data_IF_553145776229
#
_entry.id   IF_553145776229
#
_cell.length_a   1.000
_cell.length_b   1.000
_cell.length_c   1.000
_cell.angle_alpha   90.00
_cell.angle_beta   90.00
_cell.angle_gamma   90.00
#
_symmetry.space_group_name_H-M   'P 1'
#
loop_
_entity.id
_entity.type
_entity.pdbx_description
1 polymer ?
#
# COMPACT_ATOMS: atom_id res chain seq x y z
N UNK A 1 25.94 -9.03 -24.18
CA UNK A 1 26.00 -7.96 -23.28
C UNK A 1 25.89 -9.22 -22.00
N UNK A 2 26.64 -9.15 -20.89
CA UNK A 2 26.47 -10.00 -19.73
C UNK A 2 25.53 -8.67 -18.89
N UNK A 3 24.61 -8.61 -18.62
CA UNK A 3 23.68 -7.86 -17.76
C UNK A 3 24.51 -8.48 -16.34
N UNK A 4 24.82 -8.15 -15.48
CA UNK A 4 25.05 -8.36 -14.16
C UNK A 4 23.64 -8.02 -13.30
N UNK A 5 23.80 -8.91 -12.39
CA UNK A 5 22.73 -9.22 -11.41
C UNK A 5 22.30 -8.03 -10.44
N UNK A 6 23.23 -7.26 -10.80
CA UNK A 6 23.42 -5.66 -10.11
C UNK A 6 22.21 -4.64 -10.90
N UNK A 7 22.77 -4.92 -11.92
CA UNK A 7 21.82 -4.29 -12.92
C UNK A 7 20.41 -4.61 -12.91
N UNK A 8 20.31 -5.87 -13.40
CA UNK A 8 18.63 -6.72 -13.33
C UNK A 8 18.48 -6.01 -12.09
N UNK A 9 18.44 -5.98 -11.08
CA UNK A 9 17.38 -5.48 -9.43
C UNK A 9 17.77 -4.13 -9.15
N UNK A 10 18.33 -3.36 -10.32
CA UNK A 10 18.10 -1.73 -10.10
C UNK A 10 16.85 -1.77 -10.64
N UNK A 11 16.26 -2.54 -12.26
CA UNK A 11 15.99 -1.85 -13.11
C UNK A 11 14.41 -2.45 -12.54
N UNK A 12 14.42 -4.06 -11.70
CA UNK A 12 13.25 -4.82 -11.44
C UNK A 12 12.97 -4.18 -10.31
N UNK A 13 13.81 -2.93 -9.39
CA UNK A 13 12.92 -1.93 -8.28
C UNK A 13 12.12 -1.36 -8.78
N UNK A 14 11.80 -0.95 -9.55
CA UNK A 14 10.36 0.05 -9.95
C UNK A 14 9.24 -0.51 -10.43
N UNK A 15 9.28 -1.82 -11.49
CA UNK A 15 8.24 -2.54 -11.55
C UNK A 15 7.65 -3.63 -10.18
N UNK A 16 8.78 -3.77 -9.43
CA UNK A 16 8.63 -4.19 -8.44
C UNK A 16 7.52 -3.64 -7.51
N UNK A 17 7.84 -2.31 -6.92
CA UNK A 17 7.52 -1.35 -5.75
C UNK A 17 6.22 -0.89 -6.58
N UNK A 18 5.73 -1.01 -8.24
CA UNK A 18 4.66 -0.45 -9.04
C UNK A 18 3.66 -2.06 -8.74
N UNK A 19 3.76 -3.61 -8.96
CA UNK A 19 3.56 -4.69 -8.73
C UNK A 19 2.83 -4.77 -7.11
N UNK A 20 4.06 -4.51 -6.43
CA UNK A 20 3.65 -4.31 -4.95
C UNK A 20 2.70 -3.60 -4.46
N UNK A 21 2.25 -2.48 -5.18
CA UNK A 21 1.36 -1.07 -5.13
C UNK A 21 -0.15 -1.40 -5.50
N UNK A 22 -0.06 -1.69 -7.04
CA UNK A 22 -1.28 -2.99 -7.34
C UNK A 22 -1.63 -3.99 -6.48
N UNK A 23 -1.18 -4.80 -6.59
CA UNK A 23 -1.52 -5.97 -5.77
C UNK A 23 -2.53 -5.21 -4.27
N UNK A 24 -1.95 -4.88 -3.44
CA UNK A 24 -2.44 -4.05 -2.50
C UNK A 24 -4.10 -3.19 -2.55
N UNK A 25 -4.21 -2.42 -3.87
CA UNK A 25 -5.62 -1.98 -5.19
C UNK A 25 -6.39 -3.01 -5.36
N UNK A 26 -5.85 -4.13 -5.36
CA UNK A 26 -6.70 -5.06 -6.31
C UNK A 26 -7.37 -5.86 -4.98
N UNK A 27 -6.33 -6.30 -4.02
CA UNK A 27 -6.74 -6.56 -2.94
C UNK A 27 -7.88 -5.50 -2.05
N UNK A 28 -7.82 -4.40 -2.09
CA UNK A 28 -9.07 -3.30 -1.16
C UNK A 28 -10.16 -3.86 -2.08
N UNK A 29 -10.17 -3.91 -3.64
CA UNK A 29 -11.14 -4.08 -4.47
C UNK A 29 -12.02 -5.03 -4.34
N UNK A 30 -11.28 -5.98 -4.17
CA UNK A 30 -11.89 -7.42 -3.73
C UNK A 30 -12.53 -7.38 -2.85
N UNK A 31 -11.97 -6.62 -1.51
CA UNK A 31 -12.51 -6.71 -0.11
C UNK A 31 -14.12 -6.02 -0.14
N UNK A 32 -14.13 -4.55 -1.30
CA UNK A 32 -14.84 -4.22 -1.16
C UNK A 32 -16.04 -4.91 -2.08
N UNK A 33 -15.60 -5.49 -3.33
CA UNK A 33 -16.67 -6.35 -3.80
C UNK A 33 -17.76 -7.25 -3.23
N UNK A 34 -16.29 -8.65 -2.07
CA UNK A 34 -17.03 -9.20 -1.59
C UNK A 34 -17.82 -8.32 -0.31
N UNK A 35 -17.65 -7.34 0.72
CA UNK A 35 -18.78 -6.22 1.53
C UNK A 35 -20.04 -6.14 0.70
N UNK A 36 -19.83 -5.79 -0.88
CA UNK A 36 -21.33 -5.82 -1.39
C UNK A 36 -22.24 -6.24 -1.98
N UNK A 37 -21.53 -8.11 -1.66
CA UNK A 37 -22.22 -9.52 -1.90
C UNK A 37 -23.06 -9.47 -0.51
N UNK A 38 -22.84 -9.28 0.73
CA UNK A 38 -23.11 -9.12 1.97
C UNK A 38 -24.66 -7.83 2.39
N UNK A 39 -24.33 -6.78 1.33
CA UNK A 39 -25.40 -6.06 1.17
C UNK A 39 -27.03 -6.51 1.17
N UNK A 40 -27.66 -5.94 2.24
CA UNK A 40 -29.51 -6.53 2.19
C UNK A 40 -30.01 -5.52 1.19
N UNK A 41 -30.29 -6.95 -0.11
CA UNK A 41 -31.63 -5.88 -1.23
C UNK A 41 -32.08 -5.02 -0.97
N UNK A 42 -33.00 -5.41 0.21
CA UNK A 42 -33.75 -4.14 0.53
C UNK A 42 -32.88 -2.60 0.85
N UNK A 43 -31.70 -2.39 0.87
CA UNK A 43 -30.77 -1.44 1.78
C UNK A 43 -29.83 -1.16 0.19
N UNK A 44 -30.04 -1.76 -0.86
CA UNK A 44 -29.38 -1.73 -2.07
C UNK A 44 -30.74 0.03 -2.68
N UNK A 45 -29.99 1.32 -2.89
CA UNK A 45 -30.54 2.19 -3.25
C UNK A 45 -29.90 2.67 -4.50
N UNK A 46 -30.29 2.65 -5.77
CA UNK A 46 -29.58 3.02 -7.01
C UNK A 46 -28.29 2.56 -7.27
N UNK A 47 -28.27 1.09 -6.72
CA UNK A 47 -26.48 0.24 -6.93
C UNK A 47 -25.62 0.63 -6.00
N UNK A 48 -26.00 1.36 -5.04
CA UNK A 48 -25.32 1.51 -3.37
C UNK A 48 -25.71 1.05 -2.50
N UNK A 49 -24.71 0.00 -1.33
CA UNK A 49 -25.16 0.10 0.01
C UNK A 49 -25.85 1.27 0.97
N UNK A 50 -26.63 1.30 1.13
CA UNK A 50 -27.28 1.97 2.49
C UNK A 50 -27.19 1.62 4.02
N UNK A 51 -26.50 0.58 4.22
CA UNK A 51 -26.52 -0.37 5.60
C UNK A 51 -25.91 0.45 6.51
N UNK A 52 -25.97 0.29 7.58
CA UNK A 52 -25.59 1.41 8.78
C UNK A 52 -24.10 0.94 9.22
N UNK A 53 -23.56 0.01 8.43
CA UNK A 53 -22.33 -0.76 8.85
C UNK A 53 -21.37 -0.29 7.46
N UNK A 54 -22.08 0.04 6.62
CA UNK A 54 -21.28 -0.12 5.14
C UNK A 54 -20.10 1.33 5.09
N UNK A 55 -20.46 2.44 6.01
CA UNK A 55 -19.29 3.58 6.40
C UNK A 55 -18.40 2.89 6.79
N UNK A 56 -18.35 2.64 7.73
CA UNK A 56 -17.33 1.76 8.70
C UNK A 56 -16.56 0.96 7.82
N UNK A 57 -17.26 -0.05 7.19
CA UNK A 57 -16.48 -0.51 6.45
C UNK A 57 -16.11 -0.12 5.21
N UNK A 58 -16.54 0.81 4.40
CA UNK A 58 -15.43 1.22 3.18
C UNK A 58 -14.42 1.86 3.66
N UNK A 59 -14.45 2.78 5.27
CA UNK A 59 -13.41 3.14 5.47
C UNK A 59 -12.11 2.31 6.23
N UNK A 60 -12.97 1.31 6.94
CA UNK A 60 -11.71 -0.17 7.56
C UNK A 60 -11.17 -0.46 6.23
N UNK A 61 -11.60 -0.80 4.56
CA UNK A 61 -10.80 -1.09 3.57
C UNK A 61 -9.91 0.09 3.03
N UNK A 62 -10.31 0.90 2.70
CA UNK A 62 -9.49 2.37 2.73
C UNK A 62 -7.95 2.42 3.41
N UNK A 63 -8.32 2.43 5.01
CA UNK A 63 -7.20 2.04 5.91
C UNK A 63 -6.21 1.17 5.72
N UNK A 64 -7.00 -0.28 5.31
CA UNK A 64 -6.63 -1.49 5.46
C UNK A 64 -5.96 -1.85 4.08
N UNK A 65 -5.96 -1.12 2.91
CA UNK A 65 -5.60 -1.41 1.54
C UNK A 65 -4.54 -0.26 1.24
N UNK A 66 -4.25 0.93 2.35
CA UNK A 66 -3.76 2.13 2.40
C UNK A 66 -2.35 1.32 2.77
N UNK A 67 -2.31 1.03 4.01
CA UNK A 67 -1.45 0.22 4.82
C UNK A 67 -0.71 -0.58 4.86
N UNK A 68 -1.70 -1.98 3.81
CA UNK A 68 -0.73 -2.76 3.10
C UNK A 68 0.04 -2.95 2.17
N UNK A 69 -0.37 -1.56 1.32
CA UNK A 69 0.28 -0.82 0.18
C UNK A 69 1.69 -0.42 0.44
N UNK A 70 1.55 0.58 1.77
CA UNK A 70 3.16 0.71 2.04
C UNK A 70 3.77 -0.35 2.76
N UNK A 71 3.36 -0.83 3.70
CA UNK A 71 4.03 -2.48 3.82
C UNK A 71 5.07 -2.59 2.36
N UNK A 72 4.19 -3.28 1.57
CA UNK A 72 4.42 -4.08 0.23
C UNK A 72 5.43 -3.10 -0.73
N UNK A 73 5.38 -2.34 -0.37
CA UNK A 73 6.27 -0.86 -1.82
C UNK A 73 7.41 -0.77 -0.61
N UNK A 74 7.38 -0.82 0.28
CA UNK A 74 8.99 -0.44 1.16
C UNK A 74 9.60 -2.06 1.27
N UNK A 75 8.81 -2.94 1.46
CA UNK A 75 9.44 -3.90 1.38
C UNK A 75 10.19 -4.67 0.35
N UNK A 76 8.95 -4.66 -0.71
CA UNK A 76 9.40 -4.47 -2.26
C UNK A 76 10.84 -4.57 -2.53
N UNK A 77 11.21 -2.63 -2.66
CA UNK A 77 11.92 -1.44 -2.29
C UNK A 77 13.19 -1.94 -1.63
N UNK A 78 13.55 -2.30 -0.54
CA UNK A 78 14.01 -2.84 0.15
C UNK A 78 15.05 -4.05 -0.49
N UNK A 79 14.09 -5.27 -0.75
CA UNK A 79 14.43 -6.08 -1.10
C UNK A 79 15.47 -6.48 -2.36
N UNK A 80 14.37 -5.43 -3.50
CA UNK A 80 15.02 -5.68 -4.99
C UNK A 80 16.15 -4.82 -4.94
N UNK A 81 16.88 -3.84 -4.06
CA UNK A 81 17.98 -3.32 -4.00
C UNK A 81 18.75 -3.68 -3.61
N UNK A 82 20.36 -4.27 -4.77
CA UNK A 82 21.14 -4.45 -4.52
C UNK A 82 21.92 -4.24 -3.78
N UNK A 83 22.79 -2.81 -3.70
CA UNK A 83 23.17 -2.54 -2.21
C UNK A 83 22.22 -0.88 -1.41
N UNK A 84 22.79 -0.35 -0.45
CA UNK A 84 22.42 0.96 -0.21
C UNK A 84 20.96 0.53 0.23
N UNK A 85 20.42 -0.74 0.33
CA UNK A 85 19.02 -1.10 1.05
C UNK A 85 18.27 -0.05 1.63
N UNK A 86 19.18 0.05 3.15
CA UNK A 86 18.94 1.14 4.03
C UNK A 86 18.39 2.74 3.52
N UNK A 87 19.04 2.98 2.63
CA UNK A 87 18.82 4.75 1.90
C UNK A 87 18.03 4.43 1.14
N UNK A 88 17.59 3.15 0.23
CA UNK A 88 16.76 3.14 -1.13
C UNK A 88 15.16 3.17 -0.10
N UNK A 89 15.22 2.03 1.03
CA UNK A 89 13.96 1.77 1.33
C UNK A 89 13.60 3.50 2.03
N UNK A 90 14.19 4.41 2.94
CA UNK A 90 14.10 5.43 3.37
C UNK A 90 13.28 6.33 2.28
N UNK A 91 14.06 6.56 1.06
CA UNK A 91 13.56 6.93 -0.19
C UNK A 91 12.40 6.81 -0.64
N UNK A 92 12.04 5.66 -0.90
CA UNK A 92 10.73 4.84 -1.19
C UNK A 92 9.94 5.07 -0.46
N UNK A 93 10.03 5.04 1.02
CA UNK A 93 8.77 5.87 2.19
C UNK A 93 8.52 7.08 2.21
N UNK A 94 9.90 8.05 1.90
CA UNK A 94 9.74 9.56 1.75
C UNK A 94 8.99 9.59 0.67
N UNK A 95 9.12 9.34 -0.74
CA UNK A 95 8.30 9.33 -1.88
C UNK A 95 6.90 9.42 -1.77
N UNK A 96 6.83 7.81 -1.31
CA UNK A 96 5.42 6.94 -0.89
C UNK A 96 4.48 8.12 -0.11
N UNK A 97 5.22 8.32 0.97
CA UNK A 97 4.87 9.47 1.89
C UNK A 97 4.10 10.96 0.93
N UNK A 98 5.02 11.31 0.22
CA UNK A 98 4.05 12.28 -0.31
C UNK A 98 3.53 11.90 -1.17
N UNK A 99 2.95 10.97 -2.02
CA UNK A 99 2.15 10.26 -2.92
C UNK A 99 1.29 10.33 -2.23
N UNK A 100 0.81 9.62 -1.04
CA UNK A 100 -0.47 9.45 0.15
C UNK A 100 -0.61 10.44 0.79
N UNK A 101 0.18 11.86 1.04
CA UNK A 101 -0.29 12.89 1.60
C UNK A 101 -1.40 13.57 0.43
N UNK A 102 -0.51 13.68 -0.74
CA UNK A 102 -1.37 14.28 -1.94
C UNK A 102 -2.81 13.65 -2.09
N UNK A 103 -2.61 12.20 -2.61
CA UNK A 103 -3.74 11.40 -2.62
C UNK A 103 -4.96 11.68 -1.38
N UNK A 104 -4.32 12.31 0.10
CA UNK A 104 -5.51 12.10 0.83
C UNK A 104 -5.92 13.63 0.90
N UNK A 105 -5.22 14.63 0.52
CA UNK A 105 -5.87 15.81 0.44
C UNK A 105 -6.87 16.33 -0.72
N UNK A 106 -6.47 15.14 -1.85
CA UNK A 106 -7.88 14.97 -3.23
C UNK A 106 -8.76 14.21 -2.66
N UNK A 107 -8.93 12.84 -1.64
CA UNK A 107 -9.51 11.91 -1.09
C UNK A 107 -10.36 12.75 0.07
N UNK A 108 -9.68 13.60 0.92
CA UNK A 108 -10.23 13.96 2.09
C UNK A 108 -9.93 12.77 3.16
N UNK A 109 -9.26 11.39 2.88
CA UNK A 109 -9.16 10.22 3.51
C UNK A 109 -7.79 9.82 4.68
N UNK A 110 -8.04 11.21 5.74
CA UNK A 110 -6.84 11.11 6.60
C UNK A 110 -6.51 10.05 7.01
N UNK A 111 -7.52 8.99 7.60
CA UNK A 111 -7.39 7.77 8.22
C UNK A 111 -6.67 6.74 7.65
N UNK A 112 -7.03 6.67 6.19
CA UNK A 112 -6.27 6.03 5.28
C UNK A 112 -4.45 6.59 5.18
N UNK A 113 -4.56 7.59 5.30
CA UNK A 113 -3.22 8.46 5.53
C UNK A 113 -2.62 8.12 6.78
N UNK A 114 -2.92 7.77 7.96
CA UNK A 114 -2.23 7.83 8.77
C UNK A 114 -2.16 6.15 9.33
N UNK A 115 -2.66 5.53 8.55
CA UNK A 115 -2.24 4.03 8.53
C UNK A 115 -1.28 3.75 7.53
N UNK A 116 -0.83 3.87 6.18
CA UNK A 116 -0.08 4.37 5.13
C UNK A 116 0.93 4.64 6.19
N UNK A 117 1.14 5.77 6.92
CA UNK A 117 2.48 6.60 7.26
C UNK A 117 2.71 5.63 8.27
N UNK A 118 2.04 4.74 9.32
CA UNK A 118 2.53 3.93 10.29
C UNK A 118 2.90 2.76 10.06
N UNK A 119 2.59 1.86 8.95
CA UNK A 119 2.68 0.84 8.94
C UNK A 119 3.84 0.83 7.54
N UNK A 120 4.24 2.13 7.14
CA UNK A 120 5.20 2.31 5.76
C UNK A 120 6.41 2.22 6.91
N UNK A 121 5.96 3.23 8.08
CA UNK A 121 7.29 3.84 8.81
C UNK A 121 7.63 2.07 9.78
N UNK A 122 6.73 1.54 10.01
CA UNK A 122 6.77 0.21 10.97
C UNK A 122 7.49 -0.90 10.56
N UNK A 123 7.07 -0.89 8.68
CA UNK A 123 7.93 -1.98 7.98
C UNK A 123 9.36 -1.37 7.32
N UNK A 124 9.51 -0.39 7.39
CA UNK A 124 10.58 0.86 7.11
C UNK A 124 11.89 -0.15 8.52
N UNK A 125 11.22 0.23 9.52
CA UNK A 125 11.97 -0.01 10.69
C UNK A 125 12.43 -1.79 10.95
N UNK A 126 11.67 -2.46 10.71
CA UNK A 126 11.60 -3.81 10.70
C UNK A 126 12.58 -3.88 10.05
N UNK A 127 12.51 -4.15 8.22
CA UNK A 127 13.30 -4.15 7.49
C UNK A 127 15.06 -3.81 7.51
N UNK A 128 14.67 -2.62 8.34
CA UNK A 128 16.57 -2.02 8.48
C UNK A 128 16.97 -3.16 9.98
N UNK A 129 16.26 -2.97 10.72
CA UNK A 129 16.62 -4.11 12.21
C UNK A 129 17.41 -5.05 11.78
N UNK A 130 16.61 -6.20 11.21
CA UNK A 130 16.88 -7.24 11.02
C UNK A 130 18.31 -7.63 10.08
N UNK A 131 18.48 -6.19 10.08
CA UNK A 131 20.20 -6.50 9.32
C UNK A 131 21.55 -5.62 9.90
N UNK A 132 20.63 -5.37 10.99
CA UNK A 132 21.73 -4.42 12.06
C UNK A 132 22.05 -5.24 13.20
N UNK A 133 21.31 -6.80 13.13
CA UNK A 133 22.12 -8.37 13.64
C UNK A 133 22.54 -9.23 12.30
#
# INVERSE_FOLDING_TARGET
MKLDSTIIRWILLVPATWAAWYIAVFLGIAILTAGDAFCPSEQIVSGWCHANWYPFFLQSVMVFSSSVSAIFVVVAGYYMAPSHRSFVGKLIFITGSAVAIFMAIETQEYLALTGALLCGLGSLLIVIKDRAQ
#
